data_IF_245651162525
#
_entry.id   IF_245651162525
#
_cell.length_a   1.000
_cell.length_b   1.000
_cell.length_c   1.000
_cell.angle_alpha   90.00
_cell.angle_beta   90.00
_cell.angle_gamma   90.00
#
_symmetry.space_group_name_H-M   'P 1'
#
loop_
_entity.id
_entity.type
_entity.pdbx_description
1 polymer ?
#
# COMPACT_ATOMS: atom_id res chain seq x y z
N UNK A 1 4.83 13.97 17.38
CA UNK A 1 6.38 14.95 17.27
C UNK A 1 6.84 13.71 17.06
N UNK A 2 6.87 13.58 15.22
CA UNK A 2 8.41 12.67 14.94
C UNK A 2 10.13 12.82 15.03
N UNK A 3 10.83 11.96 15.48
CA UNK A 3 11.99 12.16 15.32
C UNK A 3 12.69 11.22 13.95
N UNK A 4 13.29 12.04 13.18
CA UNK A 4 14.67 11.90 12.27
C UNK A 4 15.23 12.55 12.33
N UNK A 5 16.47 11.78 12.46
CA UNK A 5 17.86 12.61 12.25
C UNK A 5 18.12 13.69 13.05
N UNK A 6 17.67 14.09 14.21
CA UNK A 6 17.65 15.55 15.19
C UNK A 6 16.52 16.29 14.21
N UNK A 7 15.72 16.31 13.37
CA UNK A 7 15.03 17.28 12.89
C UNK A 7 13.52 16.65 13.64
N UNK A 8 12.57 17.86 13.87
CA UNK A 8 11.22 17.82 14.23
C UNK A 8 10.41 17.86 13.20
N UNK A 9 9.44 16.72 12.82
CA UNK A 9 8.56 16.74 12.14
C UNK A 9 6.99 16.74 12.50
N UNK A 10 6.42 17.92 12.43
CA UNK A 10 4.93 17.90 12.56
C UNK A 10 4.03 16.83 12.31
N UNK A 11 3.08 16.31 12.43
CA UNK A 11 2.64 14.86 12.18
C UNK A 11 1.06 15.65 12.82
N UNK A 12 0.36 15.74 12.31
CA UNK A 12 -1.14 16.06 12.21
C UNK A 12 -1.57 14.35 12.88
N UNK A 13 -2.34 14.76 14.27
CA UNK A 13 -2.54 13.77 14.74
C UNK A 13 -4.48 13.43 13.97
N UNK A 14 -4.46 12.38 12.99
CA UNK A 14 -6.08 12.43 12.58
C UNK A 14 -7.23 11.98 13.40
N UNK A 15 -6.46 10.83 14.82
CA UNK A 15 -7.58 10.61 15.17
C UNK A 15 -8.02 11.54 15.77
N UNK A 16 -7.56 12.32 16.36
CA UNK A 16 -8.87 13.43 17.32
C UNK A 16 -9.50 13.70 16.21
N UNK A 17 -9.23 13.93 14.88
CA UNK A 17 -10.96 14.40 13.85
C UNK A 17 -11.53 13.36 13.58
N UNK A 18 -11.59 12.06 13.99
CA UNK A 18 -12.35 11.24 14.33
C UNK A 18 -13.86 11.29 15.12
N UNK A 19 -13.79 12.27 15.76
CA UNK A 19 -14.93 12.69 16.54
C UNK A 19 -15.80 13.81 15.56
N UNK A 20 -14.99 14.15 14.45
CA UNK A 20 -16.03 15.10 13.43
C UNK A 20 -16.95 14.78 12.31
N UNK A 21 -16.50 13.13 12.18
CA UNK A 21 -16.99 11.95 11.06
C UNK A 21 -18.67 12.44 10.95
N UNK A 22 -19.53 12.79 12.16
CA UNK A 22 -20.70 12.58 11.58
C UNK A 22 -21.12 14.08 11.18
N UNK A 23 -20.58 15.44 11.37
CA UNK A 23 -20.39 16.80 11.00
C UNK A 23 -19.44 17.23 9.37
N UNK A 24 -19.31 16.34 8.69
CA UNK A 24 -18.53 16.13 7.71
C UNK A 24 -18.84 15.50 6.39
N UNK A 25 -18.69 15.94 5.25
CA UNK A 25 -19.10 15.26 4.08
C UNK A 25 -18.40 14.12 3.88
N UNK A 26 -19.09 12.70 3.17
CA UNK A 26 -18.30 11.25 3.28
C UNK A 26 -17.00 11.27 3.07
N UNK A 27 -16.80 12.09 1.81
CA UNK A 27 -15.01 12.15 1.30
C UNK A 27 -14.40 12.86 2.42
N UNK A 28 -14.71 13.71 3.11
CA UNK A 28 -14.30 13.96 4.40
C UNK A 28 -13.89 13.11 5.71
N UNK A 29 -14.98 12.46 5.51
CA UNK A 29 -15.14 11.54 6.63
C UNK A 29 -13.80 10.46 6.17
N UNK A 30 -13.76 10.07 4.96
CA UNK A 30 -12.96 9.20 5.05
C UNK A 30 -11.76 8.76 5.20
N UNK A 31 -11.58 10.24 3.93
CA UNK A 31 -10.27 11.24 3.96
C UNK A 31 -9.24 10.77 5.89
N UNK A 32 -10.38 11.66 6.59
CA UNK A 32 -9.75 11.64 8.03
C UNK A 32 -9.39 10.17 8.32
N UNK A 33 -10.51 8.95 8.38
CA UNK A 33 -10.19 7.48 8.44
C UNK A 33 -8.85 6.98 7.80
N UNK A 34 -8.46 7.16 6.71
CA UNK A 34 -7.60 7.02 6.06
C UNK A 34 -5.74 7.37 6.72
N UNK A 35 -6.29 8.69 6.75
CA UNK A 35 -5.40 9.56 7.38
C UNK A 35 -4.90 9.22 9.01
N UNK A 36 -5.84 9.18 9.61
CA UNK A 36 -5.72 8.49 11.03
C UNK A 36 -4.34 7.02 11.34
N UNK A 37 -5.20 6.32 10.30
CA UNK A 37 -4.50 4.70 9.84
C UNK A 37 -2.84 5.18 9.79
N UNK A 38 -2.72 5.96 8.72
CA UNK A 38 -1.72 6.43 8.23
C UNK A 38 -0.52 7.66 9.57
N UNK A 39 -1.49 8.14 10.12
CA UNK A 39 -0.56 8.97 11.37
C UNK A 39 -0.53 8.07 12.76
N UNK A 40 -1.60 7.21 12.81
CA UNK A 40 -0.95 5.85 14.67
C UNK A 40 0.38 5.46 14.02
N UNK A 41 0.29 4.63 12.40
CA UNK A 41 1.31 3.34 12.34
C UNK A 41 1.33 4.01 10.68
N UNK A 42 2.42 5.02 10.52
CA UNK A 42 3.25 5.10 9.40
C UNK A 42 3.51 3.89 8.61
N UNK A 43 3.44 3.51 7.24
CA UNK A 43 4.01 2.39 6.57
C UNK A 43 5.62 2.49 6.74
N UNK A 44 6.35 3.31 6.64
CA UNK A 44 7.66 3.64 6.99
C UNK A 44 8.46 3.98 7.77
N UNK A 45 9.68 3.95 8.04
CA UNK A 45 10.55 4.28 8.78
C UNK A 45 12.39 3.95 8.36
N UNK A 46 13.01 4.90 8.12
CA UNK A 46 14.16 4.57 7.57
C UNK A 46 14.43 3.73 6.19
N UNK A 47 13.43 4.12 5.80
CA UNK A 47 13.29 3.23 4.23
C UNK A 47 13.22 1.89 3.95
N UNK A 48 12.19 1.66 5.00
CA UNK A 48 11.82 0.21 5.57
C UNK A 48 10.28 0.38 6.18
N UNK A 49 9.55 -1.04 5.74
CA UNK A 49 7.94 -1.35 6.12
C UNK A 49 8.12 -1.43 8.04
N UNK A 50 7.62 -0.67 8.38
CA UNK A 50 6.86 -1.47 9.68
C UNK A 50 6.07 -1.51 10.04
N UNK A 51 5.13 -1.81 9.27
CA UNK A 51 3.55 -2.46 9.19
C UNK A 51 3.81 -3.46 8.39
N UNK A 52 3.27 -4.81 8.68
CA UNK A 52 2.82 -5.93 7.79
C UNK A 52 2.06 -5.88 6.38
N UNK A 53 2.46 -6.89 5.79
CA UNK A 53 2.37 -6.87 4.38
C UNK A 53 0.90 -7.05 3.91
N UNK A 54 0.16 -7.62 4.61
CA UNK A 54 -1.49 -7.16 4.91
C UNK A 54 -2.00 -5.98 5.37
N UNK A 55 -1.09 -5.31 5.93
CA UNK A 55 -1.80 -3.89 6.24
C UNK A 55 -1.75 -2.65 4.98
N UNK A 56 -0.47 -3.74 3.82
CA UNK A 56 0.02 -2.52 2.99
C UNK A 56 -0.84 -2.79 1.95
N UNK A 57 -1.72 -4.23 1.70
CA UNK A 57 -2.67 -4.48 0.97
C UNK A 57 -4.11 -3.77 0.95
N UNK A 58 -4.54 -3.85 2.71
CA UNK A 58 -5.16 -3.52 3.02
C UNK A 58 -5.81 -1.77 3.06
N UNK A 59 -4.82 -1.40 3.52
CA UNK A 59 -4.39 -0.01 3.02
C UNK A 59 -4.94 0.67 1.63
N UNK A 60 -4.06 0.28 0.89
CA UNK A 60 -3.91 0.19 -1.04
C UNK A 60 -5.39 0.28 -1.51
N UNK A 61 -6.29 -0.45 -1.00
CA UNK A 61 -7.45 -1.47 -1.10
C UNK A 61 -8.67 -0.10 -0.28
N UNK A 62 -8.29 0.13 0.69
CA UNK A 62 -8.92 1.70 1.35
C UNK A 62 -8.65 2.52 0.70
N UNK A 63 -7.55 2.88 -0.42
CA UNK A 63 -7.56 4.10 -1.24
C UNK A 63 -8.09 4.02 -2.13
N UNK A 64 -7.80 3.12 -2.46
CA UNK A 64 -8.73 2.56 -4.09
C UNK A 64 -9.70 2.77 -4.06
N UNK A 65 -10.69 2.42 -2.85
CA UNK A 65 -11.72 2.57 -2.86
C UNK A 65 -11.90 4.34 -2.93
N UNK A 66 -11.54 5.44 -1.70
CA UNK A 66 -11.63 6.37 -1.93
C UNK A 66 -11.86 7.15 -3.09
N UNK A 67 -10.41 6.64 -3.86
CA UNK A 67 -10.42 7.09 -5.27
C UNK A 67 -11.88 6.58 -6.05
N UNK A 68 -12.16 5.47 -6.03
CA UNK A 68 -13.04 5.46 -6.92
C UNK A 68 -15.11 5.82 -6.21
N UNK A 69 -14.71 5.73 -5.32
CA UNK A 69 -16.42 6.70 -4.96
C UNK A 69 -16.34 8.00 -4.74
N UNK A 70 -15.15 8.58 -4.57
CA UNK A 70 -14.76 9.90 -4.40
C UNK A 70 -13.85 11.04 -5.47
N UNK A 71 -13.72 10.57 -7.03
CA UNK A 71 -13.23 11.45 -7.89
C UNK A 71 -13.33 12.78 -7.91
N UNK A 72 -14.55 13.43 -7.42
CA UNK A 72 -13.86 14.99 -7.18
C UNK A 72 -13.69 15.21 -6.00
N UNK A 73 -13.68 14.57 -5.04
CA UNK A 73 -13.41 15.59 -3.71
C UNK A 73 -11.77 16.20 -3.52
N UNK A 74 -11.87 17.51 -2.83
CA UNK A 74 -10.56 18.24 -2.81
C UNK A 74 -9.79 17.13 -1.92
N UNK A 75 -9.31 16.15 -1.71
CA UNK A 75 -8.32 15.04 -1.54
C UNK A 75 -7.90 14.25 -1.85
N UNK A 76 -8.69 14.03 -3.35
CA UNK A 76 -8.47 12.96 -4.51
C UNK A 76 -6.93 12.99 -4.73
N UNK A 77 -6.21 14.62 -5.22
CA UNK A 77 -4.69 14.10 -5.46
C UNK A 77 -4.10 13.25 -3.97
N UNK A 78 -4.11 13.69 -2.93
CA UNK A 78 -3.28 13.16 -1.78
C UNK A 78 -3.19 11.88 -1.66
N UNK A 79 -4.93 11.57 -1.88
CA UNK A 79 -4.98 9.68 -1.51
C UNK A 79 -4.34 9.16 -2.97
N UNK A 80 -4.12 9.82 -4.04
CA UNK A 80 -4.08 9.10 -5.09
C UNK A 80 -2.18 8.68 -5.41
N UNK A 81 -1.35 10.04 -4.22
CA UNK A 81 0.12 10.04 -3.98
C UNK A 81 -0.19 9.05 -2.49
N UNK A 82 -0.78 8.89 -2.20
CA UNK A 82 -0.63 7.39 -1.17
C UNK A 82 -1.16 6.38 -1.61
N UNK A 83 -1.91 6.28 -2.30
CA UNK A 83 -2.28 5.06 -3.16
C UNK A 83 -1.05 4.31 -4.24
N UNK A 84 -0.81 5.41 -4.48
CA UNK A 84 0.69 5.04 -5.65
C UNK A 84 2.32 4.43 -4.77
N UNK A 85 1.97 5.10 -3.37
CA UNK A 85 3.17 4.99 -2.34
C UNK A 85 3.03 3.65 -2.15
N UNK A 86 1.78 3.24 -1.87
CA UNK A 86 1.12 1.58 -1.20
C UNK A 86 1.34 0.40 -2.70
N UNK A 87 1.05 0.74 -4.31
CA UNK A 87 0.92 0.05 -4.54
C UNK A 87 2.35 -0.01 -5.43
N UNK A 88 3.39 0.57 -5.32
CA UNK A 88 4.90 0.58 -5.55
C UNK A 88 5.25 -0.54 -4.73
N UNK A 89 4.80 -0.02 -2.93
CA UNK A 89 5.34 -0.80 -1.52
C UNK A 89 5.44 -2.24 -2.05
N UNK A 90 3.62 -2.67 -2.64
CA UNK A 90 3.01 -4.31 -2.61
C UNK A 90 4.14 -4.49 -3.79
N UNK A 91 4.38 -3.92 -4.92
CA UNK A 91 5.70 -4.77 -6.19
C UNK A 91 6.68 -4.60 -5.79
N UNK A 92 7.33 -3.86 -4.97
CA UNK A 92 9.08 -3.47 -4.82
C UNK A 92 9.12 -4.10 -3.28
N UNK A 93 8.29 -3.58 -2.36
CA UNK A 93 8.82 -3.87 -1.51
C UNK A 93 9.30 -2.28 -1.26
N UNK A 94 10.55 -1.91 0.01
CA UNK A 94 11.46 -0.57 0.25
C UNK A 94 12.57 -1.13 0.13
N UNK A 95 13.08 -0.17 0.30
CA UNK A 95 14.89 -0.58 -0.15
C UNK A 95 15.30 -1.31 1.42
N UNK A 96 14.79 -1.05 2.47
CA UNK A 96 15.00 -2.07 3.31
C UNK A 96 14.47 -2.76 4.05
N UNK A 97 13.26 -3.22 2.97
CA UNK A 97 12.43 -4.34 3.21
C UNK A 97 11.94 -4.75 1.81
N UNK A 98 12.59 -5.09 0.77
CA UNK A 98 12.59 -5.17 -0.21
C UNK A 98 11.39 -6.63 -0.95
N UNK A 99 10.21 -6.76 -1.53
CA UNK A 99 9.93 -7.58 -1.64
C UNK A 99 10.89 -8.80 -2.05
N UNK A 100 11.54 -8.33 -2.56
CA UNK A 100 12.53 -9.90 -2.72
C UNK A 100 13.70 -9.91 -2.62
N UNK A 101 14.00 -10.99 -2.03
CA UNK A 101 15.73 -10.32 -1.02
C UNK A 101 16.69 -10.32 -2.26
N UNK A 102 17.72 -9.41 -1.81
CA UNK A 102 18.70 -9.15 -2.54
C UNK A 102 19.74 -10.67 -2.63
N UNK A 103 19.40 -11.33 -1.76
CA UNK A 103 20.81 -11.88 -1.70
C UNK A 103 20.78 -13.29 -2.75
N UNK A 104 19.52 -14.07 -2.88
CA UNK A 104 18.61 -15.14 -3.27
C UNK A 104 17.45 -14.73 -4.45
N UNK A 105 16.43 -13.70 -4.18
CA UNK A 105 15.81 -13.29 -5.19
C UNK A 105 14.57 -14.05 -4.91
N UNK A 106 14.50 -14.51 -3.71
CA UNK A 106 13.26 -15.29 -3.24
C UNK A 106 12.30 -13.94 -2.55
N UNK A 107 10.79 -14.47 -2.42
CA UNK A 107 9.56 -13.12 -2.75
C UNK A 107 9.71 -13.13 -1.28
N UNK A 108 9.48 -12.30 -0.37
CA UNK A 108 9.63 -12.87 1.14
C UNK A 108 7.74 -13.39 1.67
N UNK A 109 8.46 -14.28 2.38
CA UNK A 109 7.06 -15.42 2.63
C UNK A 109 5.99 -14.59 3.43
N UNK A 110 6.32 -13.68 3.92
CA UNK A 110 5.00 -12.93 4.89
C UNK A 110 4.31 -12.24 3.77
N UNK A 111 5.29 -11.72 2.81
CA UNK A 111 4.56 -11.19 1.85
C UNK A 111 3.50 -12.12 0.76
N UNK A 112 4.11 -13.32 0.36
CA UNK A 112 3.51 -14.15 -0.24
C UNK A 112 2.38 -14.79 0.52
N UNK A 113 2.38 -15.15 1.36
CA UNK A 113 1.37 -15.46 2.56
C UNK A 113 -0.18 -14.86 2.91
N UNK A 114 0.29 -13.05 2.80
CA UNK A 114 -0.60 -12.10 3.27
C UNK A 114 -1.25 -12.12 1.26
N UNK A 115 -0.20 -12.05 0.30
CA UNK A 115 -1.02 -12.08 -1.03
C UNK A 115 -1.80 -13.19 -1.71
N UNK A 116 -1.25 -14.17 -0.99
CA UNK A 116 -2.09 -15.46 -1.14
C UNK A 116 -3.58 -15.26 -0.65
N UNK A 117 -3.57 -15.10 0.84
CA UNK A 117 -4.28 -14.73 1.38
C UNK A 117 -5.67 -13.92 1.03
N UNK A 118 -5.43 -13.04 0.48
CA UNK A 118 -5.89 -11.81 -0.20
C UNK A 118 -7.07 -12.34 -1.15
N UNK A 119 -6.02 -12.79 -1.94
CA UNK A 119 -6.29 -13.14 -3.64
C UNK A 119 -7.28 -14.66 -3.55
N UNK A 120 -7.27 -15.27 -2.21
CA UNK A 120 -8.34 -15.98 -1.94
C UNK A 120 -9.88 -16.01 -2.18
N UNK A 121 -9.75 -14.60 -1.98
CA UNK A 121 -11.30 -13.92 -2.04
C UNK A 121 -11.46 -13.45 -3.09
N UNK A 122 -13.32 -13.04 -3.15
CA UNK A 122 -13.50 -12.36 -4.68
C UNK A 122 -12.62 -10.83 -4.85
N UNK A 123 -11.63 -11.07 -6.21
CA UNK A 123 -11.07 -10.09 -6.44
C UNK A 123 -11.69 -9.59 -7.43
N UNK A 124 -13.05 -9.36 -7.74
CA UNK A 124 -13.72 -8.42 -9.18
C UNK A 124 -13.79 -6.97 -8.84
N UNK A 125 -13.50 -6.65 -9.61
CA UNK A 125 -14.03 -4.97 -9.18
C UNK A 125 -12.65 -4.45 -8.85
N UNK A 126 -11.71 -4.56 -8.20
CA UNK A 126 -10.98 -4.23 -8.15
C UNK A 126 -9.47 -4.29 -8.96
N UNK A 127 -8.90 -3.22 -9.56
CA UNK A 127 -8.13 -2.80 -10.63
C UNK A 127 -6.59 -3.76 -10.12
N UNK A 128 -6.42 -2.94 -8.66
CA UNK A 128 -5.32 -3.44 -7.98
C UNK A 128 -5.14 -5.07 -7.59
N UNK A 129 -5.89 -5.81 -6.92
CA UNK A 129 -6.46 -7.18 -6.99
C UNK A 129 -5.60 -7.68 -8.12
N UNK A 130 -6.95 -7.27 -9.30
CA UNK A 130 -6.72 -7.82 -10.41
C UNK A 130 -5.26 -8.16 -11.35
N UNK A 131 -4.36 -6.72 -10.47
CA UNK A 131 -2.67 -6.57 -10.99
C UNK A 131 -2.09 -7.77 -9.82
N UNK A 132 -2.23 -7.65 -8.89
CA UNK A 132 -1.88 -8.57 -7.61
C UNK A 132 -1.86 -9.73 -7.86
N UNK A 133 -3.34 -10.58 -8.88
CA UNK A 133 -3.65 -11.85 -9.30
C UNK A 133 -2.40 -12.02 -10.06
N UNK A 134 -2.00 -11.14 -11.31
CA UNK A 134 -1.45 -11.22 -12.67
C UNK A 134 -0.09 -11.57 -11.92
N UNK A 135 0.66 -10.85 -10.87
CA UNK A 135 1.45 -10.87 -10.65
C UNK A 135 1.98 -12.40 -10.22
N UNK A 136 1.38 -12.60 -8.58
CA UNK A 136 1.63 -13.51 -8.45
C UNK A 136 1.24 -15.06 -8.96
N UNK A 137 0.77 -15.01 -10.33
CA UNK A 137 0.64 -16.06 -10.84
C UNK A 137 1.85 -16.62 -11.89
N UNK A 138 2.86 -15.32 -11.99
CA UNK A 138 4.03 -14.85 -13.18
C UNK A 138 4.85 -15.54 -11.55
N UNK A 139 4.97 -15.14 -10.80
CA UNK A 139 5.87 -15.17 -9.86
C UNK A 139 5.76 -17.12 -8.96
N UNK A 140 4.65 -17.34 -8.83
CA UNK A 140 4.42 -18.89 -8.66
C UNK A 140 4.98 -19.80 -9.13
N UNK A 141 4.62 -19.40 -10.77
CA UNK A 141 5.21 -20.57 -12.30
C UNK A 141 7.07 -20.54 -11.80
N UNK A 142 7.47 -19.71 -11.00
CA UNK A 142 9.24 -19.99 -10.75
C UNK A 142 9.24 -19.92 -9.67
N UNK A 143 8.43 -20.51 -8.35
CA UNK A 143 8.58 -20.71 -6.68
C UNK A 143 9.04 -19.44 -6.16
N UNK A 144 8.17 -18.64 -6.79
CA UNK A 144 8.24 -16.97 -5.88
C UNK A 144 9.66 -16.08 -6.17
N UNK A 145 10.12 -16.59 -7.13
CA UNK A 145 11.77 -15.94 -7.28
C UNK A 145 11.13 -14.75 -8.25
N UNK A 146 12.34 -13.55 -7.90
CA UNK A 146 12.04 -12.29 -9.39
C UNK A 146 12.93 -12.53 -10.64
N UNK A 147 11.82 -13.52 -11.22
CA UNK A 147 12.40 -13.76 -12.53
C UNK A 147 12.71 -12.43 -14.27
N UNK A 148 13.37 -12.53 -15.26
CA UNK A 148 13.10 -11.51 -15.77
C UNK A 148 11.54 -11.12 -16.22
N UNK A 149 10.70 -12.06 -16.54
CA UNK A 149 9.20 -11.72 -16.57
C UNK A 149 8.60 -10.93 -15.39
N UNK A 150 8.89 -11.77 -14.46
CA UNK A 150 7.88 -10.81 -13.04
C UNK A 150 9.39 -9.13 -12.93
N UNK A 151 9.82 -9.27 -13.18
CA UNK A 151 10.10 -7.88 -13.39
C UNK A 151 9.85 -7.02 -14.60
N UNK A 152 10.05 -7.48 -15.66
CA UNK A 152 9.10 -7.11 -17.15
C UNK A 152 7.63 -6.55 -16.68
N UNK A 153 6.84 -7.75 -15.83
CA UNK A 153 5.73 -7.13 -15.52
C UNK A 153 5.51 -6.09 -14.23
N UNK A 154 6.64 -5.95 -13.29
CA UNK A 154 6.36 -4.81 -12.71
C UNK A 154 6.98 -3.51 -13.69
N UNK A 155 7.45 -2.84 -14.69
CA UNK A 155 7.92 -2.33 -15.34
C UNK A 155 6.58 -1.84 -16.12
N UNK A 156 6.50 -2.51 -16.73
CA UNK A 156 4.76 -2.19 -17.40
C UNK A 156 3.72 -1.78 -17.05
N UNK A 157 3.40 -2.56 -15.90
CA UNK A 157 2.35 -2.08 -14.55
C UNK A 157 2.81 -1.00 -13.92
N UNK A 158 3.48 -1.43 -13.11
CA UNK A 158 3.47 -0.10 -11.84
C UNK A 158 4.95 0.64 -12.00
N UNK A 159 5.58 1.16 -12.95
CA UNK A 159 6.52 2.29 -13.45
C UNK A 159 6.74 3.37 -11.90
N UNK A 160 8.29 2.87 -11.71
CA UNK A 160 8.45 3.82 -10.67
C UNK A 160 8.77 5.22 -11.22
#
# INVERSE_FOLDING_TARGET
METAEGSFFPVIDYSSYLNFKTHVTGDIREYIAIMAVESNLPMSKDNGLVIAWADVVSRALSQEAFIADYPRSNRIATIKTLYKSYETATFYGLNNTPLFHYDNLEMDLEAEKAYNAVLAKDTSGSPYLEKLSAFMKLAKADDYKLTGEVEAYRKENIPL
#
